data_IF_633295962149
#
_entry.id   IF_633295962149
#
_cell.length_a   1.000
_cell.length_b   1.000
_cell.length_c   1.000
_cell.angle_alpha   90.00
_cell.angle_beta   90.00
_cell.angle_gamma   90.00
#
_symmetry.space_group_name_H-M   'P 1'
#
loop_
_entity.id
_entity.type
_entity.pdbx_description
1 polymer ?
#
# COMPACT_ATOMS: atom_id res chain seq x y z
N UNK A 1 -42.67 -22.62 -2.51
CA UNK A 1 -41.04 -21.63 -1.90
C UNK A 1 -41.91 -20.04 -1.77
N UNK A 2 -41.74 -19.13 -0.67
CA UNK A 2 -42.31 -18.29 -0.53
C UNK A 2 -41.60 -17.41 -1.32
N UNK A 3 -42.43 -16.36 -1.59
CA UNK A 3 -41.41 -15.40 -2.80
C UNK A 3 -40.92 -14.29 -2.04
N UNK A 4 -41.08 -14.31 -0.72
CA UNK A 4 -40.20 -13.53 0.30
C UNK A 4 -38.94 -14.46 -0.21
N UNK A 5 -38.28 -15.28 -0.28
CA UNK A 5 -37.01 -16.25 -0.21
C UNK A 5 -36.42 -15.77 -1.04
N UNK A 6 -37.23 -16.13 -1.97
CA UNK A 6 -37.00 -15.55 -4.09
C UNK A 6 -35.59 -14.14 -3.55
N UNK A 7 -36.73 -13.25 -3.21
CA UNK A 7 -36.29 -11.79 -3.64
C UNK A 7 -35.31 -11.59 -2.47
N UNK A 8 -35.00 -12.41 -1.39
CA UNK A 8 -33.87 -12.46 -0.31
C UNK A 8 -32.65 -12.82 -1.45
N UNK A 9 -32.78 -13.66 -1.61
CA UNK A 9 -31.84 -14.53 -2.53
C UNK A 9 -31.23 -13.47 -3.63
N UNK A 10 -32.23 -13.40 -4.44
CA UNK A 10 -31.77 -12.55 -5.48
C UNK A 10 -30.97 -10.96 -4.90
N UNK A 11 -31.56 -10.14 -3.91
CA UNK A 11 -31.02 -9.57 -3.45
C UNK A 11 -29.36 -9.66 -2.71
N UNK A 12 -29.34 -10.68 -2.12
CA UNK A 12 -27.40 -10.93 -2.09
C UNK A 12 -27.05 -11.52 -3.21
N UNK A 13 -27.33 -12.05 -4.58
CA UNK A 13 -26.59 -12.19 -5.02
C UNK A 13 -26.29 -11.05 -6.11
N UNK A 14 -27.31 -10.00 -6.12
CA UNK A 14 -26.83 -8.65 -6.43
C UNK A 14 -26.13 -7.92 -5.98
N UNK A 15 -26.34 -8.01 -4.47
CA UNK A 15 -24.73 -7.39 -3.76
C UNK A 15 -23.62 -8.06 -3.76
N UNK A 16 -23.47 -9.23 -3.81
CA UNK A 16 -22.20 -10.38 -4.29
C UNK A 16 -21.83 -9.98 -5.63
N UNK A 17 -22.66 -9.58 -6.76
CA UNK A 17 -21.80 -9.05 -7.64
C UNK A 17 -21.38 -8.11 -7.78
N UNK A 18 -21.92 -6.46 -7.22
CA UNK A 18 -21.71 -5.51 -7.32
C UNK A 18 -20.42 -5.30 -6.69
N UNK A 19 -19.94 -6.33 -5.54
CA UNK A 19 -19.15 -6.05 -4.10
C UNK A 19 -17.60 -7.13 -4.86
N UNK A 20 -18.31 -7.99 -6.17
CA UNK A 20 -16.56 -8.92 -6.45
C UNK A 20 -15.71 -7.62 -7.04
N UNK A 21 -15.57 -6.88 -7.87
CA UNK A 21 -14.22 -5.90 -8.34
C UNK A 21 -13.66 -5.21 -6.80
N UNK A 22 -14.54 -4.77 -6.32
CA UNK A 22 -14.12 -4.09 -4.61
C UNK A 22 -13.56 -4.99 -3.50
N UNK A 23 -13.66 -6.22 -3.58
CA UNK A 23 -13.33 -7.32 -2.79
C UNK A 23 -12.23 -7.71 -3.15
N UNK A 24 -12.04 -7.85 -4.91
CA UNK A 24 -10.92 -8.36 -5.22
C UNK A 24 -9.55 -6.97 -5.34
N UNK A 25 -10.35 -5.61 -4.91
CA UNK A 25 -9.14 -4.59 -5.16
C UNK A 25 -8.77 -4.84 -3.73
N UNK A 26 -9.92 -5.11 -2.30
CA UNK A 26 -8.77 -5.03 -1.18
C UNK A 26 -7.84 -6.03 -1.12
N UNK A 27 -8.34 -7.76 -1.82
CA UNK A 27 -7.40 -8.69 -1.58
C UNK A 27 -6.42 -7.86 -2.36
N UNK A 28 -5.79 -7.23 -3.27
CA UNK A 28 -4.63 -7.05 -3.88
C UNK A 28 -4.10 -5.57 -3.37
N UNK A 29 -5.18 -5.03 -2.40
CA UNK A 29 -3.97 -3.68 -2.21
C UNK A 29 -3.39 -3.70 -0.84
N UNK A 30 -3.37 -4.94 -0.16
CA UNK A 30 -2.27 -5.00 0.50
C UNK A 30 -0.84 -4.99 -0.23
N UNK A 31 -0.44 -5.68 -1.31
CA UNK A 31 0.44 -5.55 -2.38
C UNK A 31 0.76 -4.29 -2.60
N UNK A 32 -0.13 -3.58 -2.31
CA UNK A 32 0.00 -2.02 -3.00
C UNK A 32 0.30 -1.07 -2.08
N UNK A 33 1.26 -0.70 -1.46
CA UNK A 33 1.52 0.19 -0.33
C UNK A 33 1.16 1.61 -0.28
N UNK A 34 1.15 1.89 -1.75
CA UNK A 34 0.75 3.47 -2.55
C UNK A 34 -0.74 3.90 -2.00
N UNK A 35 -1.42 2.92 -1.73
CA UNK A 35 -3.09 2.53 -1.40
C UNK A 35 -3.60 3.18 0.16
N UNK A 36 -2.30 2.66 1.07
CA UNK A 36 -2.51 2.76 2.33
C UNK A 36 -1.64 3.68 3.49
N UNK A 37 -0.30 3.39 2.45
CA UNK A 37 0.49 4.14 3.84
C UNK A 37 0.24 6.35 3.64
N UNK A 38 -1.47 6.52 3.53
CA UNK A 38 -1.17 7.57 3.43
C UNK A 38 -2.27 8.07 4.65
N UNK A 39 -2.48 9.73 5.15
CA UNK A 39 -3.53 9.80 5.95
C UNK A 39 -4.57 9.82 5.77
N UNK A 40 -4.68 9.99 4.28
CA UNK A 40 -5.96 9.96 3.88
C UNK A 40 -6.94 8.53 3.10
N UNK A 41 -5.87 7.49 3.31
CA UNK A 41 -5.39 6.22 2.49
C UNK A 41 -7.40 5.54 3.51
N UNK A 42 -8.43 5.56 4.45
CA UNK A 42 -9.71 5.20 4.37
C UNK A 42 -10.18 5.64 3.17
N UNK A 43 -10.14 7.37 3.07
CA UNK A 43 -11.10 7.73 2.28
C UNK A 43 -10.60 7.28 0.62
N UNK A 44 -9.47 6.99 0.20
CA UNK A 44 -9.24 6.53 -1.14
C UNK A 44 -9.49 5.28 -1.19
N UNK A 45 -9.50 4.24 -0.22
CA UNK A 45 -10.23 3.01 -0.34
C UNK A 45 -11.25 3.30 -0.59
N UNK A 46 -12.42 4.07 0.02
CA UNK A 46 -13.73 4.06 0.19
C UNK A 46 -14.24 4.37 -1.22
N UNK A 47 -13.54 5.44 -2.28
CA UNK A 47 -13.44 5.93 -3.59
C UNK A 47 -13.25 5.04 -4.50
N UNK A 48 -12.33 4.09 -4.08
CA UNK A 48 -11.96 3.02 -5.28
C UNK A 48 -12.99 2.08 -5.16
N UNK A 49 -13.38 2.04 -4.20
CA UNK A 49 -14.40 0.81 -3.89
C UNK A 49 -15.56 1.26 -4.48
N UNK A 50 -15.81 2.07 -4.18
CA UNK A 50 -17.43 2.72 -5.09
C UNK A 50 -17.22 2.86 -6.68
N UNK A 51 -15.75 3.13 -7.16
CA UNK A 51 -15.68 3.21 -8.64
C UNK A 51 -15.25 1.97 -8.72
N UNK A 52 -15.39 0.88 -8.25
CA UNK A 52 -14.81 -0.38 -8.87
C UNK A 52 -16.18 -1.01 -8.83
N UNK A 53 -17.28 -1.00 -7.82
CA UNK A 53 -18.76 -0.90 -8.13
C UNK A 53 -19.63 -0.36 -9.38
N UNK A 54 -19.28 0.86 -9.38
CA UNK A 54 -19.55 1.84 -10.57
C UNK A 54 -19.33 1.23 -11.39
N UNK A 55 -18.29 0.64 -11.94
CA UNK A 55 -17.47 -0.17 -13.45
C UNK A 55 -18.41 -1.26 -13.61
N UNK A 56 -18.28 -2.05 -12.11
CA UNK A 56 -19.45 -3.28 -12.12
C UNK A 56 -20.83 -3.12 -12.64
N UNK A 57 -21.34 -1.62 -12.26
CA UNK A 57 -22.36 -1.44 -12.50
C UNK A 57 -22.49 -1.43 -14.27
N UNK A 58 -21.84 -0.77 -15.12
CA UNK A 58 -21.49 -0.77 -16.69
C UNK A 58 -21.43 -2.37 -17.09
N UNK A 59 -21.00 -2.99 -16.52
CA UNK A 59 -20.92 -4.27 -16.93
C UNK A 59 -22.28 -5.45 -16.89
N UNK A 60 -22.90 -4.85 -15.82
CA UNK A 60 -24.11 -5.27 -15.13
C UNK A 60 -25.48 -4.92 -16.36
N UNK A 61 -25.23 -3.46 -16.50
CA UNK A 61 -26.40 -2.89 -17.66
C UNK A 61 -26.14 -3.58 -19.00
N UNK A 62 -24.31 -4.03 -19.68
CA UNK A 62 -24.12 -4.38 -21.00
C UNK A 62 -24.82 -5.70 -20.91
N UNK A 63 -24.48 -6.62 -19.88
CA UNK A 63 -25.40 -8.13 -19.95
C UNK A 63 -26.72 -8.08 -20.25
N UNK A 64 -27.60 -7.11 -20.24
CA UNK A 64 -28.90 -6.57 -20.31
C UNK A 64 -29.36 -5.82 -21.80
N UNK A 65 -28.10 -5.62 -22.36
CA UNK A 65 -28.34 -5.07 -23.68
C UNK A 65 -28.34 -3.83 -23.56
N UNK A 66 -27.94 -2.61 -22.40
CA UNK A 66 -27.87 -1.67 -22.45
C UNK A 66 -26.55 -1.16 -22.41
N UNK A 67 -26.13 -0.38 -23.73
CA UNK A 67 -24.58 -0.10 -23.11
C UNK A 67 -24.84 1.31 -23.45
N UNK A 68 -24.13 2.04 -22.32
CA UNK A 68 -24.05 3.55 -21.60
C UNK A 68 -22.23 3.66 -21.56
N UNK A 69 -21.68 4.02 -22.46
CA UNK A 69 -20.21 3.73 -22.05
C UNK A 69 -19.83 5.09 -21.28
N UNK A 70 -20.10 6.07 -20.93
CA UNK A 70 -20.27 7.00 -20.44
C UNK A 70 -20.05 6.76 -18.47
N UNK A 71 -20.90 5.66 -17.97
CA UNK A 71 -20.52 5.24 -17.18
C UNK A 71 -19.22 4.38 -16.45
N UNK A 72 -18.59 3.96 -17.77
CA UNK A 72 -17.40 3.08 -17.65
C UNK A 72 -16.26 4.50 -17.57
N UNK A 73 -16.76 5.56 -18.77
CA UNK A 73 -15.43 6.82 -18.71
C UNK A 73 -15.29 7.45 -17.76
N UNK A 74 -16.34 7.65 -17.12
CA UNK A 74 -16.31 8.46 -15.72
C UNK A 74 -16.18 7.65 -14.45
N UNK A 75 -16.39 6.54 -14.58
CA UNK A 75 -15.42 5.52 -13.49
C UNK A 75 -14.06 5.51 -13.51
N UNK A 76 -13.23 5.61 -15.12
CA UNK A 76 -12.10 5.35 -15.68
C UNK A 76 -11.70 6.83 -15.14
N UNK A 77 -12.30 8.45 -15.57
CA UNK A 77 -11.66 9.37 -15.02
C UNK A 77 -11.81 9.68 -13.72
N UNK A 78 -12.78 8.89 -13.00
CA UNK A 78 -12.84 8.91 -11.56
C UNK A 78 -10.95 8.23 -11.04
N UNK A 79 -10.99 7.23 -11.44
CA UNK A 79 -9.90 6.57 -11.23
C UNK A 79 -8.34 7.27 -11.12
N UNK A 80 -8.60 7.56 -12.54
CA UNK A 80 -7.24 8.54 -12.75
C UNK A 80 -7.39 10.24 -11.78
N UNK A 81 -7.83 10.18 -11.78
CA UNK A 81 -7.92 11.59 -10.63
C UNK A 81 -7.70 11.43 -8.99
N UNK A 82 -8.28 10.22 -8.72
CA UNK A 82 -7.69 9.70 -7.34
C UNK A 82 -6.11 9.46 -7.49
N UNK A 83 -5.82 8.67 -8.84
CA UNK A 83 -4.34 8.45 -8.79
C UNK A 83 -3.18 9.23 -9.16
N UNK A 84 -4.03 10.48 -9.86
CA UNK A 84 -3.24 11.72 -9.64
C UNK A 84 -2.98 12.33 -8.93
N UNK A 85 -4.13 12.42 -7.57
CA UNK A 85 -4.03 13.36 -6.61
C UNK A 85 -2.99 12.50 -5.23
N UNK A 86 -3.02 10.87 -5.55
CA UNK A 86 -1.66 10.31 -4.81
C UNK A 86 -0.40 10.77 -5.24
N UNK A 87 -0.21 10.42 -6.30
CA UNK A 87 1.23 11.04 -6.98
C UNK A 87 1.44 12.38 -6.72
N UNK A 88 0.61 13.24 -6.82
CA UNK A 88 1.17 14.74 -5.77
C UNK A 88 1.30 14.57 -5.02
N UNK A 89 0.49 13.77 -3.96
CA UNK A 89 0.63 14.26 -2.22
C UNK A 89 2.10 13.77 -2.28
N UNK A 90 1.92 12.44 -2.61
CA UNK A 90 3.49 11.96 -2.35
C UNK A 90 4.75 12.41 -2.92
N UNK A 91 5.01 12.89 -3.86
CA UNK A 91 5.91 14.13 -4.42
C UNK A 91 6.28 15.31 -3.20
N UNK A 92 5.14 16.02 -2.68
CA UNK A 92 5.85 16.73 -1.59
C UNK A 92 5.88 16.70 -0.39
N UNK A 93 5.41 15.37 -0.16
CA UNK A 93 6.10 14.51 1.50
C UNK A 93 7.73 14.04 0.93
N UNK A 94 7.94 14.07 -0.37
CA UNK A 94 9.38 14.26 -0.05
C UNK A 94 10.24 15.43 -0.34
N UNK A 95 9.54 16.73 -0.49
CA UNK A 95 10.87 17.37 -1.02
C UNK A 95 10.15 18.41 0.53
N UNK A 96 9.84 18.20 1.70
CA UNK A 96 9.83 18.89 2.67
C UNK A 96 11.21 18.20 3.70
N UNK A 97 11.79 17.09 3.36
CA UNK A 97 12.70 16.75 4.65
C UNK A 97 14.33 17.00 4.27
N UNK A 98 14.28 18.60 4.87
CA UNK A 98 15.30 19.24 5.19
C UNK A 98 15.72 18.96 6.84
N UNK A 99 15.90 17.33 6.94
CA UNK A 99 16.64 17.13 8.15
C UNK A 99 17.84 15.98 8.45
N UNK A 100 18.03 17.07 9.16
CA UNK A 100 19.88 16.19 10.09
C UNK A 100 20.43 15.19 9.26
N UNK A 101 21.81 15.21 8.50
CA UNK A 101 22.35 13.73 8.10
C UNK A 101 23.20 13.43 9.21
N UNK A 102 22.02 12.21 8.75
CA UNK A 102 22.66 11.04 9.98
C UNK A 102 24.11 10.48 9.29
N UNK A 103 24.95 10.14 11.07
CA UNK A 103 26.01 9.58 10.85
C UNK A 103 25.93 7.97 10.03
N UNK A 104 26.33 7.50 9.97
CA UNK A 104 26.78 5.71 9.64
C UNK A 104 26.26 5.33 10.46
N UNK A 105 27.06 5.44 12.19
CA UNK A 105 26.73 4.60 13.27
C UNK A 105 25.10 5.19 13.93
N UNK A 106 24.55 6.31 13.37
CA UNK A 106 23.24 6.14 13.58
C UNK A 106 22.45 5.91 12.47
N UNK A 107 22.40 5.58 11.48
CA UNK A 107 21.78 5.31 10.95
C UNK A 107 21.46 4.09 11.07
N UNK A 108 22.82 3.06 11.23
CA UNK A 108 22.61 1.31 11.59
C UNK A 108 22.19 1.55 13.29
N UNK A 109 22.52 1.97 14.05
CA UNK A 109 21.35 2.21 14.77
C UNK A 109 19.96 1.91 14.87
N UNK A 110 19.51 2.80 13.98
CA UNK A 110 18.21 2.89 13.28
C UNK A 110 17.53 1.25 12.57
N UNK A 111 18.49 1.30 11.73
CA UNK A 111 18.70 -0.07 11.18
C UNK A 111 18.51 -1.40 12.20
N UNK A 112 19.31 -1.18 13.02
CA UNK A 112 19.24 -2.40 13.94
C UNK A 112 17.83 -2.44 15.09
N UNK A 113 17.54 -1.19 15.08
CA UNK A 113 16.23 -0.93 16.41
C UNK A 113 14.44 -1.37 15.06
N UNK A 114 14.77 -0.98 14.41
CA UNK A 114 13.83 -1.26 13.35
C UNK A 114 13.72 -2.30 11.78
N UNK A 115 15.08 -3.14 11.84
CA UNK A 115 14.82 -3.76 10.16
C UNK A 115 15.38 -5.03 10.73
N UNK A 116 16.32 -5.33 12.10
CA UNK A 116 16.94 -6.23 12.18
C UNK A 116 16.51 -7.48 12.53
N UNK A 117 15.23 -6.75 13.04
CA UNK A 117 14.29 -8.18 14.43
C UNK A 117 13.55 -9.21 13.17
N UNK A 118 13.46 -8.76 11.68
CA UNK A 118 13.40 -9.74 10.46
C UNK A 118 14.27 -10.06 9.21
N UNK A 119 15.35 -8.65 9.27
CA UNK A 119 16.30 -8.85 8.39
C UNK A 119 17.79 -8.96 8.95
N UNK A 120 18.14 -10.05 10.01
CA UNK A 120 19.28 -10.06 10.73
C UNK A 120 19.83 -11.61 10.22
N UNK A 121 21.44 -12.31 10.37
CA UNK A 121 21.22 -13.34 9.84
C UNK A 121 20.45 -14.72 11.00
N UNK A 122 20.11 -13.94 11.99
CA UNK A 122 19.11 -14.55 13.05
C UNK A 122 17.81 -13.73 13.53
N UNK A 123 17.13 -14.11 12.06
CA UNK A 123 15.52 -12.81 12.58
C UNK A 123 15.02 -13.43 13.76
N UNK A 124 14.42 -12.46 14.97
CA UNK A 124 13.83 -12.70 16.17
C UNK A 124 12.31 -12.82 15.88
N UNK A 125 11.96 -12.58 14.90
CA UNK A 125 10.55 -12.60 14.77
C UNK A 125 9.92 -14.24 14.66
N UNK A 126 8.56 -14.76 15.42
CA UNK A 126 8.29 -15.57 15.17
C UNK A 126 7.95 -16.47 14.34
N UNK A 127 8.52 -17.26 13.39
CA UNK A 127 8.02 -17.63 12.86
C UNK A 127 8.68 -17.82 11.18
N UNK A 128 10.07 -17.05 11.42
CA UNK A 128 11.14 -16.62 10.79
C UNK A 128 11.92 -17.16 10.74
N UNK A 129 13.18 -18.30 9.42
CA UNK A 129 13.77 -19.00 10.07
C UNK A 129 15.31 -18.25 9.47
N UNK A 130 14.92 -17.36 8.36
CA UNK A 130 15.88 -16.03 7.64
C UNK A 130 15.59 -15.02 7.50
N UNK A 131 16.04 -13.87 7.10
CA UNK A 131 16.49 -13.09 6.54
C UNK A 131 15.13 -12.98 5.29
N UNK A 132 13.68 -12.25 4.92
CA UNK A 132 13.35 -12.08 3.94
C UNK A 132 14.42 -11.56 2.43
N UNK A 133 14.16 -12.55 1.71
CA UNK A 133 15.18 -12.19 0.46
C UNK A 133 16.22 -12.06 0.61
N UNK A 134 16.73 -12.95 1.66
CA UNK A 134 18.30 -12.54 1.96
C UNK A 134 18.97 -11.70 1.91
N UNK A 135 18.02 -10.45 2.65
CA UNK A 135 18.50 -9.51 3.25
C UNK A 135 19.07 -9.18 4.88
N UNK A 136 20.55 -9.45 4.82
CA UNK A 136 20.89 -9.48 6.09
C UNK A 136 21.53 -8.03 6.40
N UNK A 137 20.81 -6.80 6.78
CA UNK A 137 21.38 -5.81 7.51
C UNK A 137 21.81 -5.33 8.40
N UNK A 138 22.75 -6.19 8.96
CA UNK A 138 23.59 -6.20 10.03
C UNK A 138 24.94 -5.55 10.34
N UNK A 139 25.03 -5.15 9.01
CA UNK A 139 26.61 -4.25 8.71
C UNK A 139 26.06 -3.34 7.59
N UNK A 140 27.02 -2.36 7.86
CA UNK A 140 26.91 -1.29 7.06
C UNK A 140 27.28 -1.76 5.70
N UNK A 141 28.07 -2.30 5.47
CA UNK A 141 28.66 -2.82 4.30
C UNK A 141 26.99 -3.40 3.31
N UNK A 142 26.51 -4.61 4.08
CA UNK A 142 25.14 -4.69 3.62
C UNK A 142 23.82 -4.37 3.28
N UNK A 143 23.44 -2.91 4.14
CA UNK A 143 22.77 -1.82 4.47
C UNK A 143 22.80 -0.90 2.91
N UNK A 144 24.35 -0.97 2.61
CA UNK A 144 24.69 -0.08 0.92
C UNK A 144 24.46 -0.92 0.09
N UNK A 145 24.90 -2.57 0.06
CA UNK A 145 24.26 -3.37 -1.10
C UNK A 145 22.99 -3.38 -1.29
N UNK A 146 22.29 -2.88 -0.30
CA UNK A 146 20.87 -2.78 -0.41
C UNK A 146 19.91 -1.46 -0.38
N UNK A 147 20.55 -0.57 -0.68
CA UNK A 147 20.44 1.07 -0.08
C UNK A 147 18.88 1.18 -1.03
N UNK A 148 19.19 0.99 -2.31
CA UNK A 148 18.20 1.44 -3.15
C UNK A 148 16.53 0.77 -2.99
N UNK A 149 16.80 -0.71 -2.34
CA UNK A 149 15.61 -1.72 -2.42
C UNK A 149 14.85 -1.06 -0.64
N UNK A 150 16.11 -0.97 0.12
CA UNK A 150 15.68 -0.75 1.65
C UNK A 150 14.68 1.06 1.36
N UNK A 151 15.64 1.90 0.64
CA UNK A 151 15.09 3.21 0.65
C UNK A 151 13.27 3.67 -0.56
N UNK A 152 13.34 2.66 -1.16
CA UNK A 152 12.18 2.31 -1.73
C UNK A 152 11.05 1.34 -0.93
N UNK A 153 11.46 0.50 0.08
CA UNK A 153 10.37 -0.22 1.19
C UNK A 153 10.49 0.82 2.34
N UNK A 154 11.15 2.04 2.66
CA UNK A 154 10.99 2.96 3.40
C UNK A 154 9.62 3.49 3.13
N UNK A 155 10.30 4.57 1.96
CA UNK A 155 9.37 5.25 1.42
C UNK A 155 8.65 5.04 1.26
N UNK A 156 8.03 3.97 1.06
CA UNK A 156 6.27 3.73 0.62
C UNK A 156 5.81 3.11 1.78
N UNK A 157 6.23 3.40 3.14
CA UNK A 157 5.60 2.97 4.24
C UNK A 157 5.71 1.68 4.50
N UNK A 158 5.85 0.67 3.34
CA UNK A 158 5.68 -0.61 3.59
C UNK A 158 6.61 -1.56 4.60
N UNK A 159 7.83 -0.65 4.76
CA UNK A 159 8.83 -1.11 5.98
C UNK A 159 9.00 -0.03 7.09
N UNK A 160 8.85 -0.40 7.91
CA UNK A 160 8.61 -1.80 8.64
C UNK A 160 7.45 -2.31 8.77
N UNK A 161 6.95 -3.70 8.73
CA UNK A 161 6.11 -4.03 8.62
C UNK A 161 4.61 -3.70 9.36
N UNK A 162 3.80 -3.39 8.68
CA UNK A 162 2.85 -2.42 10.23
C UNK A 162 3.35 -1.92 11.57
N UNK A 163 4.47 -1.37 11.10
CA UNK A 163 4.85 -0.41 12.00
C UNK A 163 5.35 -1.22 13.09
N UNK A 164 5.50 -2.82 13.34
CA UNK A 164 5.82 -2.91 14.95
C UNK A 164 6.97 -2.90 15.48
N UNK A 165 7.68 -2.35 14.62
CA UNK A 165 9.25 -1.77 15.64
C UNK A 165 8.75 -0.45 16.31
N UNK A 166 7.58 0.30 15.68
CA UNK A 166 6.74 1.95 15.98
C UNK A 166 7.99 3.03 15.87
N UNK A 167 8.64 2.70 14.32
CA UNK A 167 9.22 3.81 13.45
C UNK A 167 8.88 4.95 13.73
N UNK A 168 9.42 5.87 14.24
CA UNK A 168 8.18 7.75 13.94
C UNK A 168 8.87 8.39 12.22
N UNK A 169 7.85 9.14 11.87
CA UNK A 169 7.61 9.40 10.46
C UNK A 169 9.07 10.50 10.71
N UNK A 170 9.68 10.80 12.26
CA UNK A 170 11.38 11.12 11.36
C UNK A 170 12.36 10.63 11.68
N UNK A 171 12.47 9.36 11.98
CA UNK A 171 13.26 8.26 11.89
C UNK A 171 13.57 8.01 10.50
N UNK A 172 11.89 7.79 10.03
CA UNK A 172 12.16 7.44 8.67
C UNK A 172 12.59 7.63 7.89
N UNK A 173 12.41 9.73 7.51
CA UNK A 173 12.49 10.32 6.92
C UNK A 173 14.06 10.56 6.90
N UNK A 174 15.10 10.83 8.05
CA UNK A 174 16.10 10.82 8.02
C UNK A 174 17.09 9.74 7.74
N UNK A 175 16.66 8.32 7.90
CA UNK A 175 17.23 7.19 7.41
C UNK A 175 17.05 7.29 5.63
N UNK A 176 16.13 7.30 5.33
CA UNK A 176 15.68 7.00 3.81
C UNK A 176 16.49 8.52 2.96
N UNK A 177 16.58 9.86 3.68
CA UNK A 177 17.57 10.61 3.22
C UNK A 177 18.88 9.77 3.27
N UNK A 178 19.22 9.44 4.15
CA UNK A 178 20.79 8.95 3.81
C UNK A 178 21.18 7.66 3.00
N UNK A 179 20.19 6.44 3.21
CA UNK A 179 20.17 5.90 1.87
C UNK A 179 20.07 5.86 0.51
N UNK A 180 19.11 7.62 -0.06
CA UNK A 180 19.62 8.03 -1.09
C UNK A 180 20.68 8.31 -1.11
N UNK A 181 21.40 8.85 -0.71
CA UNK A 181 22.56 9.14 -0.83
C UNK A 181 23.80 8.50 -0.74
N UNK A 182 23.22 7.22 -0.92
CA UNK A 182 24.15 6.20 -1.07
C UNK A 182 24.38 5.25 -2.35
#
# INVERSE_FOLDING_TARGET
>A
PPLAGLAQAKLRSTHNNYFTLPVLLCMISNHYPVLYGHRAAPLVLFLLLALAAFARHFFNLRHRGIVRPSILVLAFAGFLAVAGWLAWDGSRAVADVGGARLSDGEALALVETHCTVCHAQAPSWPGMAAAPLGLELETLAAVDAAAARAATALGTGYMPLGNVTAMADEERAALLAWLRDR
#
